data_IF_670858713727
#
_entry.id   IF_670858713727
#
_cell.length_a   1.000
_cell.length_b   1.000
_cell.length_c   1.000
_cell.angle_alpha   90.00
_cell.angle_beta   90.00
_cell.angle_gamma   90.00
#
_symmetry.space_group_name_H-M   'P 1'
#
loop_
_entity.id
_entity.type
_entity.pdbx_description
1 polymer ?
#
# COMPACT_ATOMS: atom_id res chain seq x y z
N UNK A 1 -18.69 -3.74 -1.95
CA UNK A 1 -17.29 -3.63 -1.19
C UNK A 1 -16.27 -4.41 -2.52
N UNK A 2 -15.34 -4.69 -2.60
CA UNK A 2 -14.49 -5.10 -3.31
C UNK A 2 -13.46 -5.65 -2.47
N UNK A 3 -12.57 -6.98 -2.24
CA UNK A 3 -11.58 -7.49 -1.60
C UNK A 3 -10.18 -7.06 -2.66
N UNK A 4 -9.61 -5.70 -1.84
CA UNK A 4 -8.15 -5.58 -2.22
C UNK A 4 -6.97 -5.96 -1.87
N UNK A 5 -5.83 -6.47 -1.85
CA UNK A 5 -4.61 -6.70 -1.72
C UNK A 5 -3.81 -5.38 -1.60
N UNK A 6 -3.40 -4.96 -0.18
CA UNK A 6 -2.40 -3.90 0.17
C UNK A 6 -0.94 -4.28 0.07
N UNK A 7 -0.30 -3.55 -0.34
CA UNK A 7 0.97 -3.55 -1.13
C UNK A 7 1.98 -2.36 -0.34
N UNK A 8 2.89 -2.62 0.06
CA UNK A 8 4.36 -1.40 0.13
C UNK A 8 5.05 -1.12 -0.11
N UNK A 9 5.89 -0.26 -0.75
CA UNK A 9 6.93 -0.31 -1.31
C UNK A 9 7.89 0.54 -0.42
N UNK A 10 9.46 -0.19 0.13
CA UNK A 10 9.86 0.17 1.59
C UNK A 10 11.55 0.97 0.87
N UNK A 11 11.67 1.59 1.55
CA UNK A 11 12.74 2.82 1.50
C UNK A 11 13.68 2.07 1.25
N UNK A 12 14.08 0.89 1.48
CA UNK A 12 15.24 0.15 1.81
C UNK A 12 15.89 -0.65 0.29
N UNK A 13 16.53 -1.13 -0.17
CA UNK A 13 17.31 -1.63 -1.09
C UNK A 13 17.45 -3.19 -0.50
N UNK A 14 16.33 -4.18 -1.24
CA UNK A 14 16.74 -5.34 -1.40
C UNK A 14 17.96 -5.60 -2.88
N UNK A 15 19.02 -6.10 -2.77
CA UNK A 15 19.78 -6.48 -3.96
C UNK A 15 19.19 -7.91 -3.65
N UNK A 16 19.13 -8.89 -4.93
CA UNK A 16 18.80 -9.58 -5.13
C UNK A 16 20.57 -10.15 -5.37
N UNK A 17 20.78 -11.38 -4.52
CA UNK A 17 22.15 -11.91 -4.28
C UNK A 17 22.69 -12.32 -5.92
N UNK A 18 21.26 -12.77 -6.71
CA UNK A 18 21.19 -13.64 -7.69
C UNK A 18 19.46 -13.13 -8.38
N UNK A 19 19.75 -12.59 -9.34
CA UNK A 19 18.36 -12.56 -10.62
C UNK A 19 18.30 -10.73 -10.56
N UNK A 20 16.92 -10.73 -11.02
CA UNK A 20 16.81 -9.37 -11.26
C UNK A 20 16.44 -8.16 -10.55
N UNK A 21 17.33 -6.93 -10.34
CA UNK A 21 16.46 -6.00 -9.40
C UNK A 21 15.21 -5.96 -9.10
N UNK A 22 14.67 -6.55 -8.27
CA UNK A 22 13.44 -6.21 -7.98
C UNK A 22 13.38 -4.85 -6.86
N UNK A 23 11.80 -4.01 -7.08
CA UNK A 23 11.85 -2.91 -6.09
C UNK A 23 10.93 -4.01 -4.92
N UNK A 24 11.65 -3.26 -3.82
CA UNK A 24 11.39 -3.91 -2.72
C UNK A 24 10.08 -3.73 -1.83
N UNK A 25 9.28 -4.10 -2.59
CA UNK A 25 7.84 -4.50 -1.94
C UNK A 25 7.33 -5.53 -0.80
N UNK A 26 6.19 -5.18 -0.17
CA UNK A 26 6.13 -6.33 0.45
C UNK A 26 4.41 -5.92 0.39
N UNK A 27 3.78 -7.44 0.48
CA UNK A 27 2.37 -7.79 0.81
C UNK A 27 1.95 -6.98 2.30
N UNK A 28 1.00 -6.67 2.62
CA UNK A 28 0.75 -6.35 4.37
C UNK A 28 -0.48 -6.77 4.06
N UNK A 29 -1.71 -7.11 3.35
CA UNK A 29 -2.40 -8.24 3.98
C UNK A 29 -3.80 -7.55 2.75
N UNK A 30 -5.08 -7.83 3.43
CA UNK A 30 -6.59 -8.12 2.21
C UNK A 30 -7.28 -6.80 2.85
N UNK A 31 -7.56 -6.21 2.77
CA UNK A 31 -9.08 -4.95 3.27
C UNK A 31 -10.36 -5.13 2.60
N UNK A 32 -11.48 -4.81 2.83
CA UNK A 32 -12.40 -4.95 1.84
C UNK A 32 -12.69 -3.28 1.43
N UNK A 33 -13.14 -2.49 0.44
CA UNK A 33 -13.49 -1.13 0.45
C UNK A 33 -14.29 -1.12 -1.07
N UNK A 34 -14.63 0.46 -1.13
CA UNK A 34 -15.07 0.29 -2.61
C UNK A 34 -14.23 0.86 -3.44
N UNK A 35 -12.93 1.41 -3.30
CA UNK A 35 -11.93 1.61 -3.98
C UNK A 35 -10.54 1.64 -3.50
N UNK A 36 -9.05 1.63 -4.43
CA UNK A 36 -8.13 1.27 -3.98
C UNK A 36 -7.43 2.36 -2.87
N UNK A 37 -8.24 3.55 -2.55
CA UNK A 37 -7.55 4.51 -2.03
C UNK A 37 -8.00 4.35 -0.71
N UNK A 38 -9.50 4.00 -0.65
CA UNK A 38 -10.24 3.76 0.78
C UNK A 38 -9.65 2.14 1.52
N UNK A 39 -9.32 1.19 0.34
CA UNK A 39 -8.45 0.58 1.16
C UNK A 39 -6.82 0.33 1.96
N UNK A 40 -6.02 1.66 0.81
CA UNK A 40 -5.30 1.90 1.83
C UNK A 40 -5.24 2.86 3.05
N UNK A 41 -6.09 3.28 2.69
CA UNK A 41 -6.76 4.51 4.06
C UNK A 41 -6.59 4.32 5.03
N UNK A 42 -7.77 2.40 4.87
CA UNK A 42 -8.62 1.51 6.22
C UNK A 42 -7.62 0.88 6.52
N UNK A 43 -6.57 0.42 5.51
CA UNK A 43 -5.48 -0.19 6.59
C UNK A 43 -4.84 0.64 7.32
N UNK A 44 -4.47 1.59 6.75
CA UNK A 44 -3.19 2.30 7.56
C UNK A 44 -3.82 2.45 9.16
N UNK A 45 -5.46 3.06 8.94
CA UNK A 45 -5.90 3.61 10.49
C UNK A 45 -5.94 2.36 11.25
N UNK A 46 -6.42 1.38 10.84
CA UNK A 46 -6.57 -0.21 11.27
C UNK A 46 -5.05 -1.25 11.30
N UNK A 47 -4.48 -0.18 11.11
CA UNK A 47 -3.36 -1.28 11.34
C UNK A 47 -2.70 -2.24 12.03
N UNK A 48 -3.19 -3.61 11.40
CA UNK A 48 -3.86 -5.28 12.04
C UNK A 48 -2.15 -5.47 13.01
N UNK A 49 -1.42 -4.97 12.93
CA UNK A 49 0.29 -4.97 13.60
C UNK A 49 1.41 -3.70 13.39
N UNK A 50 1.61 -4.05 14.16
CA UNK A 50 3.29 -2.66 14.69
C UNK A 50 3.64 -2.63 12.92
N UNK A 51 3.15 -1.15 12.10
CA UNK A 51 4.35 -1.02 11.30
C UNK A 51 5.13 0.14 11.86
N UNK A 52 6.59 -0.28 11.04
CA UNK A 52 7.09 0.94 11.18
C UNK A 52 7.21 1.95 9.59
N UNK A 53 6.12 2.97 9.99
CA UNK A 53 6.11 3.42 8.77
C UNK A 53 6.97 4.37 8.39
N UNK A 54 7.99 4.69 8.67
CA UNK A 54 9.50 5.10 8.34
C UNK A 54 10.01 4.23 7.49
N UNK A 55 9.99 2.87 7.30
CA UNK A 55 10.35 1.92 6.31
C UNK A 55 9.89 2.21 5.09
N UNK A 56 8.56 2.64 5.10
CA UNK A 56 7.82 2.58 3.73
C UNK A 56 7.29 3.67 3.34
N UNK A 57 7.97 4.10 1.89
CA UNK A 57 7.69 4.87 1.06
C UNK A 57 6.02 5.30 0.52
N UNK A 58 5.31 4.36 -0.45
CA UNK A 58 4.34 4.32 -0.59
C UNK A 58 3.57 3.06 -0.13
N UNK A 59 2.14 2.94 -0.42
CA UNK A 59 1.52 1.75 -0.60
C UNK A 59 0.38 1.80 -1.34
N UNK A 60 0.01 0.83 -1.71
CA UNK A 60 -1.36 0.88 -3.14
C UNK A 60 -1.99 -0.31 -2.66
N UNK A 61 -2.62 -0.29 -3.52
CA UNK A 61 -4.13 -1.67 -2.96
C UNK A 61 -4.28 -2.10 -4.59
N UNK A 62 -4.26 -3.34 -5.53
CA UNK A 62 -4.99 -3.90 -6.32
C UNK A 62 -6.48 -4.75 -6.07
N UNK A 63 -6.99 -4.73 -6.46
CA UNK A 63 -8.28 -5.21 -6.40
C UNK A 63 -8.70 -6.77 -7.07
N UNK A 64 -8.85 -7.95 -5.99
CA UNK A 64 -9.03 -9.03 -5.92
C UNK A 64 -10.26 -9.31 -6.77
N UNK A 65 -10.12 -10.13 -7.70
CA UNK A 65 -11.72 -10.83 -8.03
C UNK A 65 -11.63 -11.01 -9.92
N UNK A 66 -12.50 -11.37 -10.70
CA UNK A 66 -13.00 -11.27 -12.12
C UNK A 66 -12.56 -9.92 -12.99
N UNK A 67 -10.99 -9.34 -12.37
CA UNK A 67 -10.35 -8.92 -13.83
C UNK A 67 -9.40 -9.75 -14.52
N UNK A 68 -10.21 -9.89 -15.66
CA UNK A 68 -8.87 -10.12 -17.03
C UNK A 68 -7.81 -9.62 -16.78
N UNK A 69 -7.05 -9.73 -18.03
CA UNK A 69 -6.02 -9.47 -18.24
C UNK A 69 -5.57 -7.71 -17.87
N UNK A 70 -7.27 -7.12 -18.44
CA UNK A 70 -7.06 -5.47 -18.29
C UNK A 70 -7.72 -4.95 -17.18
N UNK A 71 -7.18 -5.66 -15.66
CA UNK A 71 -7.51 -5.27 -14.23
C UNK A 71 -6.26 -5.25 -13.51
N UNK A 72 -5.29 -5.90 -13.82
CA UNK A 72 -4.16 -6.32 -13.13
C UNK A 72 -3.28 -4.86 -13.56
N UNK A 73 -3.47 -3.88 -12.48
CA UNK A 73 -2.78 -2.84 -13.19
C UNK A 73 -1.05 -2.37 -12.99
N UNK A 74 -0.59 -4.11 -12.65
CA UNK A 74 1.22 -4.23 -12.45
C UNK A 74 1.76 -3.08 -11.28
N UNK A 75 0.98 -2.28 -10.55
CA UNK A 75 1.36 -1.31 -10.06
C UNK A 75 1.46 -0.14 -10.63
N UNK A 76 0.61 0.06 -11.48
CA UNK A 76 0.54 1.63 -11.88
C UNK A 76 -0.68 2.21 -11.28
N UNK A 77 -1.63 1.69 -9.86
CA UNK A 77 -2.74 2.41 -9.16
C UNK A 77 -1.87 3.74 -8.16
N UNK A 78 -2.85 4.17 -8.22
CA UNK A 78 -2.40 5.41 -7.16
C UNK A 78 -1.60 5.20 -6.29
N UNK A 79 -0.39 5.61 -6.22
CA UNK A 79 0.87 5.80 -5.10
C UNK A 79 0.27 6.50 -3.83
N UNK A 80 0.15 5.99 -3.02
CA UNK A 80 -0.22 6.73 -1.56
C UNK A 80 0.87 6.79 -0.71
N UNK A 81 1.56 7.99 -0.82
CA UNK A 81 2.67 7.97 0.12
C UNK A 81 2.22 8.01 1.59
N UNK A 82 3.48 7.50 2.59
CA UNK A 82 2.81 7.41 3.47
C UNK A 82 3.12 9.36 4.63
N UNK A 83 3.71 9.43 3.94
CA UNK A 83 3.93 10.77 4.40
C UNK A 83 2.93 11.89 4.44
N UNK A 84 1.87 11.83 3.06
CA UNK A 84 1.04 12.19 2.70
C UNK A 84 -0.23 11.73 4.08
N UNK A 85 -0.51 10.39 4.33
CA UNK A 85 -1.48 10.13 5.59
C UNK A 85 -0.56 10.72 6.61
N UNK A 86 0.62 10.97 7.08
CA UNK A 86 1.16 11.53 8.39
C UNK A 86 0.55 12.85 8.58
N UNK A 87 0.88 13.74 7.82
CA UNK A 87 0.60 15.02 6.98
C UNK A 87 -1.00 15.67 8.05
N UNK A 88 -1.79 14.43 7.61
CA UNK A 88 -3.30 14.25 7.37
C UNK A 88 -3.32 14.66 8.93
N UNK A 89 -2.82 13.49 9.59
CA UNK A 89 -3.32 12.66 11.23
C UNK A 89 -2.48 14.05 12.42
N UNK A 90 -0.95 14.94 12.00
CA UNK A 90 -0.64 15.49 12.33
C UNK A 90 -1.29 17.22 12.38
N UNK A 91 -2.06 17.59 11.56
CA UNK A 91 -3.69 18.72 11.28
C UNK A 91 -4.33 18.17 11.89
N UNK A 92 -5.41 17.30 12.54
CA UNK A 92 -6.38 16.50 13.03
C UNK A 92 -5.57 16.87 14.49
N UNK A 93 -4.96 16.47 14.70
CA UNK A 93 -4.65 16.67 16.30
C UNK A 93 -4.42 17.56 16.56
N UNK A 94 -4.02 18.74 15.86
CA UNK A 94 -3.75 20.06 16.16
C UNK A 94 -4.72 21.15 15.89
N UNK A 95 -6.02 20.71 15.73
CA UNK A 95 -7.19 21.16 15.56
C UNK A 95 -8.22 21.65 17.08
#
# INVERSE_FOLDING_TARGET
MATFIVLAAMKGRFVSDHGNTYDNFQMLGYMEAADANGAVTAFFDQAPYPIRWEDVEYMWAERLGELGSEGAHYGDYDKVYVESLRRRYERDEGA
#
